data_IF_652457356409
#
_entry.id   IF_652457356409
#
_cell.length_a   1.000
_cell.length_b   1.000
_cell.length_c   1.000
_cell.angle_alpha   90.00
_cell.angle_beta   90.00
_cell.angle_gamma   90.00
#
_symmetry.space_group_name_H-M   'P 1'
#
loop_
_entity.id
_entity.type
_entity.pdbx_description
1 polymer ?
#
# COMPACT_ATOMS: atom_id res chain seq x y z
N UNK A 1 8.02 4.86 22.00
CA UNK A 1 7.09 4.37 22.17
C UNK A 1 6.88 2.92 21.74
N UNK A 2 6.50 2.06 22.09
CA UNK A 2 6.84 0.36 21.01
C UNK A 2 5.76 0.70 21.06
N UNK A 3 5.62 0.04 19.04
CA UNK A 3 4.70 -0.88 18.41
C UNK A 3 5.04 -2.41 19.16
N UNK A 4 3.35 -2.40 19.49
CA UNK A 4 3.33 -4.14 19.89
C UNK A 4 3.16 -5.29 18.21
N UNK A 5 4.29 -5.03 18.04
CA UNK A 5 4.96 -5.91 16.81
C UNK A 5 4.35 -7.56 17.07
N UNK A 6 4.94 -7.59 18.50
CA UNK A 6 4.78 -9.24 18.98
C UNK A 6 3.65 -9.73 19.02
N UNK A 7 2.52 -8.57 19.25
CA UNK A 7 1.20 -9.69 19.81
C UNK A 7 0.11 -9.80 18.60
N UNK A 8 0.60 -9.17 17.30
CA UNK A 8 0.11 -9.57 16.10
C UNK A 8 1.08 -10.38 15.05
N UNK A 9 2.30 -11.47 15.64
CA UNK A 9 2.89 -12.00 14.96
C UNK A 9 3.90 -11.82 14.44
N UNK A 10 4.56 -10.68 14.77
CA UNK A 10 5.43 -9.68 13.94
C UNK A 10 5.02 -8.22 13.05
N UNK A 11 3.75 -8.51 12.83
CA UNK A 11 3.34 -7.49 11.46
C UNK A 11 2.02 -7.12 11.90
N UNK A 12 2.13 -5.59 11.76
CA UNK A 12 0.80 -4.46 12.44
C UNK A 12 0.23 -4.21 10.55
N UNK A 13 -0.62 -4.24 10.98
CA UNK A 13 -1.60 -3.49 9.63
C UNK A 13 -1.43 -1.88 9.63
N UNK A 14 -1.36 -1.60 8.60
CA UNK A 14 -1.13 -0.20 8.52
C UNK A 14 -1.68 0.24 6.75
N UNK A 15 -2.77 1.48 7.54
CA UNK A 15 -3.58 2.23 6.86
C UNK A 15 -2.92 3.56 6.00
N UNK A 16 -3.03 3.17 4.67
CA UNK A 16 -2.52 5.04 3.94
C UNK A 16 -3.96 5.45 3.65
N UNK A 17 -3.61 7.01 4.08
CA UNK A 17 -4.24 7.98 4.29
C UNK A 17 -3.68 9.35 3.64
N UNK A 18 -4.50 9.88 2.59
CA UNK A 18 -4.52 11.24 1.57
C UNK A 18 -4.51 12.01 2.52
N UNK A 19 -3.36 12.59 3.55
CA UNK A 19 -3.56 13.85 3.81
C UNK A 19 -4.56 14.97 3.50
N UNK A 20 -4.65 15.33 2.26
CA UNK A 20 -4.96 16.50 1.65
C UNK A 20 -6.72 16.27 1.58
N UNK A 21 -7.43 15.09 1.98
CA UNK A 21 -8.37 15.11 1.62
C UNK A 21 -9.01 14.25 2.48
N UNK A 22 -8.25 13.28 2.88
CA UNK A 22 -8.74 11.69 4.40
C UNK A 22 -8.94 10.23 3.72
N UNK A 23 -8.93 10.58 2.40
CA UNK A 23 -9.42 9.21 1.75
C UNK A 23 -8.69 8.18 2.12
N UNK A 24 -8.83 7.02 2.38
CA UNK A 24 -7.96 5.55 2.81
C UNK A 24 -7.79 5.08 1.18
N UNK A 25 -6.41 4.87 0.96
CA UNK A 25 -5.85 4.60 -0.41
C UNK A 25 -5.31 3.22 -0.55
N UNK A 26 -5.20 2.91 0.64
CA UNK A 26 -4.73 0.83 0.66
C UNK A 26 -4.55 0.82 2.11
N UNK A 27 -4.33 -0.70 2.52
CA UNK A 27 -3.65 -1.34 3.59
C UNK A 27 -2.80 -2.00 3.50
N UNK A 28 -1.36 -2.41 3.98
CA UNK A 28 -0.76 -3.29 3.98
C UNK A 28 0.16 -3.07 5.47
N UNK A 29 1.09 -3.83 5.12
CA UNK A 29 1.71 -4.81 6.28
C UNK A 29 2.79 -4.00 6.70
N UNK A 30 3.36 -4.02 8.01
CA UNK A 30 4.68 -3.43 8.55
C UNK A 30 5.30 -4.45 9.59
N UNK A 31 6.84 -4.84 9.65
CA UNK A 31 7.49 -5.29 10.31
C UNK A 31 7.73 -4.22 11.10
N UNK A 32 9.23 -4.15 11.75
CA UNK A 32 9.65 -3.26 12.75
C UNK A 32 10.54 -2.57 11.37
N UNK A 33 11.58 -3.51 11.10
CA UNK A 33 12.21 -3.08 9.55
C UNK A 33 11.55 -2.08 8.98
N UNK A 34 10.16 -2.37 8.17
CA UNK A 34 9.46 -1.85 7.19
C UNK A 34 9.26 -0.34 7.78
N UNK A 35 8.40 -0.43 9.51
CA UNK A 35 8.09 1.18 10.22
C UNK A 35 9.70 1.73 9.70
N UNK A 36 10.56 1.35 10.16
CA UNK A 36 12.25 2.00 10.47
C UNK A 36 12.35 2.70 9.25
N UNK A 37 12.42 1.71 7.88
CA UNK A 37 12.91 2.29 6.66
C UNK A 37 11.90 3.19 6.53
N UNK A 38 10.65 3.55 6.70
CA UNK A 38 9.33 3.95 6.42
C UNK A 38 9.54 5.59 6.97
N UNK A 39 9.95 5.68 8.37
CA UNK A 39 10.02 7.15 9.17
C UNK A 39 11.82 7.64 8.69
N UNK A 40 12.41 6.84 8.00
CA UNK A 40 14.25 6.70 8.17
C UNK A 40 13.74 7.62 6.11
N UNK A 41 12.79 7.30 5.52
CA UNK A 41 13.17 7.16 4.18
C UNK A 41 11.83 8.37 3.74
N UNK A 42 10.92 8.67 4.61
CA UNK A 42 9.66 9.48 4.57
C UNK A 42 9.15 9.13 3.00
N UNK A 43 8.99 7.21 2.94
CA UNK A 43 8.74 6.81 1.78
C UNK A 43 8.06 5.78 2.47
N UNK A 44 6.80 5.28 2.07
CA UNK A 44 5.94 4.21 2.82
C UNK A 44 7.22 3.05 2.53
N UNK A 45 7.16 2.11 3.07
CA UNK A 45 7.91 0.93 2.63
C UNK A 45 6.81 -0.60 3.91
N UNK A 46 6.60 -1.35 2.64
CA UNK A 46 5.97 -2.36 3.66
C UNK A 46 6.87 -3.62 3.65
N UNK A 47 5.70 -4.88 4.06
CA UNK A 47 7.03 -5.78 4.68
C UNK A 47 5.99 -7.00 3.51
N UNK A 48 5.93 -7.64 2.52
CA UNK A 48 5.71 -8.60 1.87
C UNK A 48 5.58 -9.75 2.29
N UNK A 49 4.81 -10.41 2.98
CA UNK A 49 4.43 -11.91 3.58
C UNK A 49 4.85 -12.90 2.62
N UNK A 50 3.81 -12.60 1.02
CA UNK A 50 4.62 -13.59 0.22
C UNK A 50 5.86 -13.54 -0.30
N UNK A 51 6.49 -12.73 -0.64
CA UNK A 51 7.98 -12.69 -0.43
C UNK A 51 8.68 -12.76 0.52
N UNK A 52 8.31 -12.46 1.75
CA UNK A 52 9.28 -12.28 2.99
C UNK A 52 10.35 -11.51 2.99
N UNK A 53 10.22 -10.10 2.19
CA UNK A 53 11.13 -9.34 2.33
C UNK A 53 10.06 -7.87 2.44
N UNK A 54 11.13 -6.96 2.53
CA UNK A 54 10.43 -5.24 2.07
C UNK A 54 10.28 -4.70 0.76
N UNK A 55 9.01 -4.15 0.65
CA UNK A 55 8.40 -3.14 -0.17
C UNK A 55 8.15 -2.04 -0.33
N UNK A 56 9.09 -1.24 -0.94
CA UNK A 56 8.56 0.44 -1.22
C UNK A 56 7.83 0.35 -2.14
N UNK A 57 6.63 1.34 -1.84
CA UNK A 57 5.31 1.67 -2.24
C UNK A 57 5.74 1.97 -3.63
N UNK A 58 5.52 2.01 -4.87
CA UNK A 58 6.25 2.83 -5.88
C UNK A 58 7.28 2.63 -6.00
N UNK A 59 8.33 1.28 -6.00
CA UNK A 59 9.50 0.95 -6.59
C UNK A 59 9.61 0.58 -7.69
N UNK A 60 8.38 0.18 -8.78
CA UNK A 60 8.29 -0.30 -9.76
C UNK A 60 7.88 1.09 -10.27
N UNK A 61 6.46 1.39 -10.25
CA UNK A 61 5.60 2.80 -10.64
C UNK A 61 6.17 3.76 -10.51
N UNK A 62 6.67 4.19 -9.55
CA UNK A 62 7.12 5.69 -9.48
C UNK A 62 6.07 6.36 -8.48
N UNK A 63 4.46 5.40 -8.17
CA UNK A 63 3.80 6.51 -7.65
C UNK A 63 3.96 6.10 -6.26
N UNK A 64 5.53 6.78 -5.50
CA UNK A 64 5.36 6.85 -4.06
C UNK A 64 4.37 7.22 -3.17
N UNK A 65 4.36 6.88 -1.91
CA UNK A 65 3.68 7.49 -0.96
C UNK A 65 4.30 8.18 -0.13
N UNK A 66 4.68 9.61 -0.06
CA UNK A 66 5.19 10.44 1.08
C UNK A 66 4.83 10.78 1.98
N UNK A 67 5.84 10.61 3.06
CA UNK A 67 5.02 10.40 4.48
C UNK A 67 4.65 11.85 5.04
N UNK A 68 3.70 12.10 5.57
CA UNK A 68 3.45 13.34 5.85
C UNK A 68 3.32 12.88 7.57
N UNK A 69 2.93 12.01 7.82
CA UNK A 69 2.26 11.50 9.68
C UNK A 69 2.38 10.74 9.94
N UNK A 70 3.01 9.95 11.11
CA UNK A 70 2.61 8.65 11.41
C UNK A 70 1.61 8.56 12.63
N UNK A 71 0.79 7.93 12.66
CA UNK A 71 -0.36 8.02 13.81
C UNK A 71 -0.02 6.05 14.40
N UNK A 72 -0.45 5.89 15.58
CA UNK A 72 -0.53 4.89 16.01
C UNK A 72 -1.93 4.46 16.92
N UNK A 73 -2.41 3.34 17.05
CA UNK A 73 -3.61 3.44 17.46
C UNK A 73 -3.71 3.38 19.18
N UNK A 74 -4.61 2.99 19.41
CA UNK A 74 -4.80 3.48 21.25
C UNK A 74 -3.68 1.96 21.96
N UNK A 75 -3.81 0.77 21.44
CA UNK A 75 -2.94 -0.26 21.94
C UNK A 75 -2.14 -0.10 21.69
N UNK A 76 -1.36 0.37 20.02
CA UNK A 76 -0.31 0.17 19.51
C UNK A 76 0.02 -0.73 18.65
N UNK A 77 -1.19 -1.39 18.18
CA UNK A 77 -0.76 -2.77 17.29
C UNK A 77 -1.60 -2.44 15.64
N UNK A 78 -1.83 -0.97 15.32
CA UNK A 78 -2.03 -0.48 14.03
C UNK A 78 -2.07 0.34 13.71
N UNK A 79 -1.01 0.96 12.42
CA UNK A 79 -0.53 2.55 12.39
C UNK A 79 -1.12 2.80 11.48
N UNK A 80 -1.18 4.33 10.97
CA UNK A 80 -2.03 5.04 10.42
C UNK A 80 -0.87 5.99 9.60
N UNK A 81 -0.70 6.11 8.60
CA UNK A 81 0.39 6.66 7.40
C UNK A 81 -0.43 7.57 6.99
N UNK A 82 -0.27 8.93 7.11
CA UNK A 82 -0.91 10.37 6.10
C UNK A 82 0.23 10.49 5.01
N UNK A 83 -0.20 9.87 4.16
CA UNK A 83 0.78 10.68 2.73
C UNK A 83 0.14 11.40 2.26
N UNK A 84 1.24 12.26 0.70
CA UNK A 84 1.18 12.75 0.05
C UNK A 84 0.88 11.93 -0.92
N UNK A 85 0.04 11.68 -1.97
CA UNK A 85 0.76 10.45 -3.45
C UNK A 85 0.96 11.09 -4.07
N UNK A 86 2.42 10.06 -4.74
CA UNK A 86 2.90 10.87 -5.96
C UNK A 86 2.44 10.12 -7.15
N UNK A 87 1.95 10.91 -8.03
CA UNK A 87 1.27 9.60 -9.61
C UNK A 87 0.06 9.33 -9.26
N UNK A 88 -0.86 9.27 -9.96
CA UNK A 88 -2.46 9.30 -10.22
C UNK A 88 -3.35 7.98 -9.42
N UNK A 89 -2.73 6.96 -8.80
CA UNK A 89 -3.03 6.14 -8.35
C UNK A 89 -2.45 5.42 -7.51
N UNK A 90 -2.98 4.68 -6.60
CA UNK A 90 -1.88 3.92 -5.52
C UNK A 90 -2.07 2.03 -5.60
N UNK A 91 -3.31 2.02 -6.36
CA UNK A 91 -3.71 0.83 -7.10
C UNK A 91 -3.01 0.17 -8.14
N UNK A 92 -2.49 -0.99 -7.81
CA UNK A 92 -1.84 -1.32 -9.56
C UNK A 92 -2.94 -1.88 -10.36
N UNK A 93 -4.29 -1.94 -10.08
CA UNK A 93 -5.45 -1.84 -10.90
C UNK A 93 -5.57 -0.43 -11.89
N UNK A 94 -5.25 0.62 -11.24
CA UNK A 94 -5.54 1.75 -12.08
C UNK A 94 -6.10 2.57 -11.11
N UNK A 95 -6.39 2.06 -10.34
CA UNK A 95 -7.27 2.78 -9.50
C UNK A 95 -6.94 4.23 -8.34
N UNK A 96 -7.20 5.33 -8.35
CA UNK A 96 -6.50 5.81 -7.26
C UNK A 96 -6.35 5.43 -5.62
N UNK A 97 -7.29 4.42 -5.35
CA UNK A 97 -7.58 3.70 -4.17
C UNK A 97 -7.59 2.46 -4.19
N UNK A 98 -6.94 1.47 -3.59
CA UNK A 98 -7.28 0.21 -3.66
C UNK A 98 -8.63 -0.16 -2.94
N UNK A 99 -9.40 0.22 -2.67
CA UNK A 99 -10.69 0.53 -2.50
C UNK A 99 -11.57 0.98 -3.27
N UNK A 100 -11.87 0.24 -4.54
CA UNK A 100 -12.41 0.91 -5.56
C UNK A 100 -14.07 0.15 -6.16
N UNK A 101 -14.03 -0.69 -4.72
CA UNK A 101 -15.39 -1.84 -4.86
C UNK A 101 -16.21 -1.56 -4.18
N UNK A 102 -17.73 -1.61 -4.30
CA UNK A 102 -18.49 -1.85 -2.94
C UNK A 102 -19.56 -3.21 -3.21
N UNK A 103 -19.22 -3.21 -1.52
CA UNK A 103 -20.14 -4.80 -1.20
C UNK A 103 -21.64 -4.06 -1.29
N UNK A 104 -22.65 -5.00 -1.37
CA UNK A 104 -24.07 -5.06 -1.25
C UNK A 104 -24.43 -5.85 0.24
N UNK A 105 -25.66 -5.46 0.13
CA UNK A 105 -26.22 -6.28 1.68
C UNK A 105 -26.21 -7.44 0.98
N UNK A 106 -26.12 -8.14 -0.28
CA UNK A 106 -26.39 -9.66 -0.77
C UNK A 106 -24.58 -10.16 -1.09
N UNK A 107 -23.89 -9.09 -0.68
CA UNK A 107 -22.08 -9.65 -0.96
C UNK A 107 -22.10 -9.53 -2.49
N UNK A 108 -22.81 -9.26 -3.09
CA UNK A 108 -21.79 -8.96 -4.70
C UNK A 108 -21.49 -7.77 -4.36
N UNK A 109 -20.40 -7.34 -5.62
CA UNK A 109 -19.25 -6.39 -5.24
C UNK A 109 -19.45 -5.25 -6.88
N UNK A 110 -19.37 -4.30 -6.45
CA UNK A 110 -19.61 -3.16 -7.86
C UNK A 110 -18.69 -2.05 -7.62
N UNK A 111 -17.78 -2.15 -8.48
CA UNK A 111 -17.17 -0.64 -8.93
C UNK A 111 -18.08 0.13 -9.04
N UNK A 112 -17.06 1.49 -7.38
CA UNK A 112 -17.39 2.52 -7.80
C UNK A 112 -16.49 3.47 -7.80
N UNK A 113 -15.71 3.62 -8.51
CA UNK A 113 -14.72 4.52 -8.97
C UNK A 113 -14.11 4.35 -10.35
N UNK A 114 -13.55 5.20 -11.24
CA UNK A 114 -12.80 4.97 -12.24
C UNK A 114 -11.68 4.99 -12.48
N UNK A 115 -10.86 4.35 -13.31
CA UNK A 115 -9.31 4.87 -13.40
C UNK A 115 -8.52 5.72 -13.94
N UNK A 116 -8.04 5.98 -13.02
CA UNK A 116 -7.01 7.51 -13.09
C UNK A 116 -5.86 7.10 -13.84
N UNK A 117 -5.23 6.02 -14.34
CA UNK A 117 -4.34 5.58 -15.36
C UNK A 117 -4.62 4.27 -15.75
N UNK A 118 -3.73 4.05 -17.01
CA UNK A 118 -3.78 2.73 -17.39
C UNK A 118 -2.61 1.64 -17.18
N UNK A 119 -3.24 0.55 -16.44
CA UNK A 119 -1.95 0.15 -15.64
C UNK A 119 -1.27 -0.71 -16.94
N UNK A 120 -1.63 -1.01 -18.14
CA UNK A 120 -0.63 -1.48 -18.96
C UNK A 120 0.82 -0.71 -19.40
N UNK A 121 0.36 0.67 -18.87
CA UNK A 121 1.63 1.61 -19.87
C UNK A 121 2.37 1.64 -18.41
N UNK A 122 1.59 1.69 -17.10
CA UNK A 122 3.13 1.86 -16.00
C UNK A 122 3.45 0.43 -15.88
N UNK A 123 2.81 -0.85 -15.66
CA UNK A 123 3.31 -1.91 -15.35
C UNK A 123 3.77 -3.03 -16.99
N UNK A 124 3.20 -2.30 -17.68
CA UNK A 124 3.37 -3.24 -18.85
C UNK A 124 5.34 -3.76 -19.23
N UNK A 125 5.97 -3.29 -19.29
CA UNK A 125 7.23 -3.20 -20.07
C UNK A 125 7.97 -4.27 -18.18
N UNK A 126 7.49 -4.09 -17.58
CA UNK A 126 7.80 -4.97 -16.45
C UNK A 126 7.18 -6.06 -16.28
N UNK A 127 6.37 -6.00 -16.75
CA UNK A 127 5.31 -7.46 -16.99
C UNK A 127 5.96 -8.46 -18.16
N UNK A 128 6.55 -7.47 -19.49
CA UNK A 128 7.35 -8.52 -20.14
C UNK A 128 8.56 -9.14 -19.81
N UNK A 129 9.43 -7.72 -18.72
CA UNK A 129 10.65 -8.53 -18.08
C UNK A 129 10.71 -9.74 -17.23
N UNK A 130 8.74 -9.55 -16.88
CA UNK A 130 8.80 -10.92 -15.42
C UNK A 130 8.39 -11.84 -15.85
N UNK A 131 8.22 -12.09 -17.43
CA UNK A 131 7.65 -13.46 -18.00
C UNK A 131 8.47 -14.53 -18.03
N UNK A 132 9.35 -13.98 -18.39
CA UNK A 132 10.81 -14.66 -18.80
C UNK A 132 10.85 -15.69 -17.15
N UNK A 133 10.89 -14.81 -15.61
CA UNK A 133 10.72 -15.26 -14.35
C UNK A 133 10.16 -16.17 -14.10
N UNK A 134 8.40 -16.66 -14.67
CA UNK A 134 7.64 -16.96 -14.30
C UNK A 134 6.69 -15.88 -13.70
N UNK A 135 5.58 -16.15 -13.55
CA UNK A 135 4.28 -14.74 -12.92
C UNK A 135 4.59 -14.17 -11.45
N UNK A 136 4.63 -12.99 -11.57
CA UNK A 136 5.32 -12.11 -10.04
C UNK A 136 3.97 -11.75 -9.71
N UNK A 137 3.28 -12.26 -8.95
CA UNK A 137 2.49 -11.99 -8.34
C UNK A 137 2.22 -10.19 -7.79
N UNK A 138 1.41 -9.69 -8.20
CA UNK A 138 1.35 -8.23 -6.91
C UNK A 138 1.37 -8.65 -5.47
N UNK A 139 1.83 -7.87 -4.94
CA UNK A 139 2.28 -7.82 -3.49
C UNK A 139 0.46 -7.40 -2.99
#
# INVERSE_FOLDING_TARGET
MEIAFAKTGGLVPAIVQDERNGDVLMLGFMNQEALTETQRSREVVFYSRSRNRLWRKGESSGHVLKVRAVLVDCDADAILVRVEPIGPGVCHEGYRSCFFRRLDEQGDAAVIAERTFEPERVYGQEKKGRETKGQEKKA
#
